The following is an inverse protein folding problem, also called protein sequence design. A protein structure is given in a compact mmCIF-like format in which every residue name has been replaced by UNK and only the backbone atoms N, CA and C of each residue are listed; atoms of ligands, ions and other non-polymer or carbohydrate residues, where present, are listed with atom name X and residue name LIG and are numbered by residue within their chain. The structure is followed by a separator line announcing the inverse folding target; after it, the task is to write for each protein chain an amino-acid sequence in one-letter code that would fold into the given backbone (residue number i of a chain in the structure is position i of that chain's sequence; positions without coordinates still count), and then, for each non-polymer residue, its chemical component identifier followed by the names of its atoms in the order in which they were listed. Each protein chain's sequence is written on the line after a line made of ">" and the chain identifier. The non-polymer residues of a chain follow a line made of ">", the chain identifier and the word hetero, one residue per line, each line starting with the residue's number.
data_IF_015773220044
#
_entry.id   IF_015773220044
#
_cell.length_a   1.000
_cell.length_b   1.000
_cell.length_c   1.000
_cell.angle_alpha   90.00
_cell.angle_beta   90.00
_cell.angle_gamma   90.00
#
_symmetry.space_group_name_H-M   'P 1'
#
loop_
_entity.id
_entity.type
_entity.pdbx_description
1 polymer ?
#
# COMPACT_ATOMS: atom_id res chain seq x y z
N UNK A 1 61.42 22.00 -25.67
CA UNK A 1 60.04 21.64 -26.20
C UNK A 1 60.32 20.67 -24.99
N UNK A 2 60.78 19.68 -24.75
CA UNK A 2 60.63 18.51 -24.16
C UNK A 2 60.85 18.74 -22.69
N UNK A 3 61.07 20.03 -22.20
CA UNK A 3 60.67 20.46 -20.32
C UNK A 3 59.38 21.17 -20.25
N UNK A 4 58.33 21.70 -21.40
CA UNK A 4 57.01 22.30 -21.35
C UNK A 4 56.01 21.18 -21.01
N UNK A 5 56.18 19.71 -22.26
CA UNK A 5 54.89 18.98 -22.40
C UNK A 5 55.08 18.20 -20.70
N UNK A 6 56.32 18.00 -20.00
CA UNK A 6 56.34 17.51 -18.84
C UNK A 6 55.74 18.22 -17.70
N UNK A 7 55.16 19.46 -17.76
CA UNK A 7 55.23 20.59 -17.07
C UNK A 7 53.56 20.49 -17.52
N UNK A 8 53.04 20.20 -18.44
CA UNK A 8 51.41 20.42 -18.59
C UNK A 8 50.66 18.70 -18.39
N UNK A 9 51.55 17.54 -18.18
CA UNK A 9 50.92 16.19 -17.84
C UNK A 9 51.12 16.36 -16.22
N UNK A 10 52.30 17.27 -15.93
CA UNK A 10 51.68 17.26 -14.18
C UNK A 10 50.72 18.13 -13.47
N UNK A 11 50.48 19.13 -14.38
CA UNK A 11 49.07 20.05 -14.48
C UNK A 11 47.85 19.24 -14.34
N UNK A 12 47.98 18.26 -15.37
CA UNK A 12 46.51 17.18 -16.01
C UNK A 12 46.52 16.22 -14.68
N UNK A 13 47.20 15.55 -13.96
CA UNK A 13 47.32 15.02 -12.93
C UNK A 13 46.55 15.39 -11.47
N UNK A 14 46.65 16.51 -11.28
CA UNK A 14 45.96 17.35 -9.95
C UNK A 14 44.82 17.72 -10.22
N UNK A 15 44.30 17.89 -11.38
CA UNK A 15 42.96 18.07 -11.12
C UNK A 15 41.84 16.64 -11.26
N UNK A 16 42.58 15.72 -11.17
CA UNK A 16 41.14 14.82 -11.55
C UNK A 16 41.33 13.80 -9.72
N UNK A 17 41.74 14.43 -8.83
CA UNK A 17 41.55 14.54 -7.23
C UNK A 17 40.52 15.28 -6.43
N UNK A 18 40.11 16.69 -7.16
CA UNK A 18 38.98 16.96 -6.91
C UNK A 18 37.53 16.43 -7.44
N UNK A 19 37.43 14.94 -7.47
CA UNK A 19 36.16 14.16 -7.59
C UNK A 19 35.61 14.83 -6.55
N UNK A 20 34.26 15.39 -6.65
CA UNK A 20 32.77 15.83 -6.03
C UNK A 20 32.70 14.70 -4.92
N UNK A 21 33.20 14.83 -3.97
CA UNK A 21 32.11 13.21 -2.95
C UNK A 21 30.70 14.35 -2.93
N UNK A 22 29.79 13.59 -4.18
CA UNK A 22 28.58 13.97 -4.24
C UNK A 22 28.12 13.59 -2.81
N UNK A 23 27.80 13.48 -1.86
CA UNK A 23 27.06 13.18 -0.89
C UNK A 23 26.16 12.03 -1.30
N UNK A 24 26.26 10.63 -1.02
CA UNK A 24 24.79 9.85 -2.13
C UNK A 24 24.05 10.42 -1.45
N UNK A 25 23.33 10.61 -2.15
CA UNK A 25 21.80 11.09 -1.91
C UNK A 25 21.30 10.34 -1.08
N UNK A 26 21.11 11.10 0.66
CA UNK A 26 20.63 10.60 1.56
C UNK A 26 19.44 9.51 1.24
N UNK A 27 19.59 7.56 1.56
CA UNK A 27 18.71 7.53 0.82
C UNK A 27 17.38 7.26 1.53
N UNK A 28 16.55 8.03 0.90
CA UNK A 28 15.09 8.10 1.47
C UNK A 28 14.12 6.64 1.29
N UNK A 29 15.17 5.86 1.79
CA UNK A 29 14.72 4.30 2.11
C UNK A 29 13.64 4.69 3.27
N UNK A 30 12.71 3.65 3.28
CA UNK A 30 11.94 3.21 4.15
C UNK A 30 12.73 2.92 5.79
N UNK A 31 12.26 3.38 6.49
CA UNK A 31 13.03 3.07 8.40
C UNK A 31 13.14 1.28 8.33
N UNK A 32 14.05 0.89 8.89
CA UNK A 32 14.16 -0.56 9.23
C UNK A 32 13.34 -0.82 10.02
N UNK A 33 12.82 -0.31 11.00
CA UNK A 33 11.49 -1.05 12.05
C UNK A 33 10.03 -0.72 11.26
N UNK A 34 10.28 0.67 10.44
CA UNK A 34 8.84 0.10 9.74
C UNK A 34 9.02 -1.25 8.55
N UNK A 35 9.92 -1.29 8.00
CA UNK A 35 9.99 -2.26 7.44
C UNK A 35 9.98 -3.90 7.76
N UNK A 36 10.45 -3.65 9.01
CA UNK A 36 10.71 -4.99 9.76
C UNK A 36 8.82 -5.46 10.39
N UNK A 37 8.06 -4.06 10.93
CA UNK A 37 6.68 -4.15 10.81
C UNK A 37 5.87 -4.75 9.91
N UNK A 38 6.25 -4.40 8.88
CA UNK A 38 5.69 -5.13 7.61
C UNK A 38 5.90 -6.50 7.05
N UNK A 39 7.25 -6.56 7.23
CA UNK A 39 7.74 -8.12 7.31
C UNK A 39 6.86 -9.19 8.54
N UNK A 40 6.84 -8.42 9.44
CA UNK A 40 6.58 -9.41 10.51
C UNK A 40 4.88 -9.37 10.70
N UNK A 41 4.64 -8.75 9.96
CA UNK A 41 2.96 -8.50 10.02
C UNK A 41 2.36 -10.15 10.22
N UNK A 42 1.52 -10.12 11.39
CA UNK A 42 0.48 -11.69 10.83
C UNK A 42 -0.16 -11.76 9.60
N UNK A 43 -0.15 -12.94 9.15
CA UNK A 43 -0.58 -13.48 8.29
C UNK A 43 -2.15 -13.17 8.02
N UNK A 44 -2.78 -12.78 9.06
CA UNK A 44 -4.35 -12.44 9.49
C UNK A 44 -4.58 -10.64 9.17
N UNK A 45 -3.49 -10.04 8.42
CA UNK A 45 -3.88 -8.24 8.74
C UNK A 45 -3.45 -8.15 7.32
N UNK A 46 -4.29 -7.12 6.84
CA UNK A 46 -4.02 -5.93 6.09
C UNK A 46 -2.90 -5.22 6.33
N UNK A 47 -1.90 -4.79 5.86
CA UNK A 47 -0.99 -3.70 5.94
C UNK A 47 -0.83 -2.60 5.10
N UNK A 48 -0.99 -1.77 5.93
CA UNK A 48 -0.92 -0.04 5.10
C UNK A 48 0.22 0.94 5.98
N UNK A 49 0.95 1.56 4.91
CA UNK A 49 2.26 2.13 5.18
C UNK A 49 2.35 3.41 4.43
N UNK A 50 1.54 4.66 5.22
CA UNK A 50 2.33 5.76 5.07
C UNK A 50 2.96 6.69 5.27
N UNK A 51 3.80 8.05 4.78
CA UNK A 51 4.54 8.93 5.21
C UNK A 51 4.54 9.88 4.54
N UNK A 52 4.89 10.99 5.69
CA UNK A 52 4.65 12.05 5.44
C UNK A 52 5.60 13.38 5.82
N UNK A 53 5.96 14.79 5.20
CA UNK A 53 7.24 14.91 5.88
C UNK A 53 5.74 16.86 6.01
N UNK A 54 5.74 17.40 7.22
CA UNK A 54 5.03 18.27 6.88
C UNK A 54 5.64 19.35 8.03
N UNK A 55 4.82 20.80 7.92
CA UNK A 55 5.60 21.94 8.84
C UNK A 55 5.52 21.49 10.37
N UNK A 56 4.72 20.76 10.76
CA UNK A 56 4.69 20.30 12.26
C UNK A 56 4.47 18.47 12.33
N UNK A 57 5.22 18.27 13.12
CA UNK A 57 4.57 16.65 14.17
C UNK A 57 3.51 16.49 13.99
N UNK A 58 2.63 16.74 14.31
CA UNK A 58 1.20 16.22 14.30
C UNK A 58 0.76 16.18 12.86
N UNK A 59 0.37 17.47 11.90
CA UNK A 59 0.47 17.39 10.64
C UNK A 59 1.23 16.32 10.16
N UNK A 60 2.46 15.86 10.19
CA UNK A 60 3.21 14.81 9.26
C UNK A 60 2.35 13.22 9.65
N UNK A 61 2.15 12.98 11.00
CA UNK A 61 1.51 12.14 11.45
C UNK A 61 0.44 11.82 10.88
N UNK A 62 -0.79 12.79 10.85
CA UNK A 62 -2.14 13.11 10.52
C UNK A 62 -2.02 12.51 8.82
N UNK A 63 -1.26 12.89 8.19
CA UNK A 63 -1.29 12.81 6.79
C UNK A 63 -0.71 11.03 6.73
N UNK A 64 0.97 11.05 7.45
CA UNK A 64 1.14 9.35 7.41
C UNK A 64 0.13 8.74 7.59
N UNK A 65 -0.43 8.78 8.55
CA UNK A 65 -1.77 7.98 9.02
C UNK A 65 -3.40 8.11 7.71
N UNK A 66 -3.37 9.27 7.24
CA UNK A 66 -4.19 9.16 5.87
C UNK A 66 -3.88 8.30 5.24
N UNK A 67 -2.57 8.35 4.50
CA UNK A 67 -1.43 7.56 3.56
C UNK A 67 -1.88 6.04 3.78
N UNK A 68 -1.53 5.40 4.86
CA UNK A 68 -1.82 4.48 5.70
C UNK A 68 -2.68 3.83 5.15
N UNK A 69 -4.10 4.29 5.64
CA UNK A 69 -5.51 3.97 5.40
C UNK A 69 -6.12 3.75 3.79
N UNK A 70 -5.61 4.88 2.99
CA UNK A 70 -5.40 4.65 1.64
C UNK A 70 -4.74 3.57 0.87
N UNK A 71 -3.95 3.11 1.52
CA UNK A 71 -2.89 2.14 0.98
C UNK A 71 -3.57 0.73 1.53
N UNK A 72 -4.16 0.31 2.81
CA UNK A 72 -5.12 -0.55 2.76
C UNK A 72 -6.85 -0.53 1.85
N UNK A 73 -7.58 0.96 1.52
CA UNK A 73 -8.21 0.51 0.99
C UNK A 73 -7.97 0.36 -0.31
N UNK A 74 -7.03 0.53 -1.21
CA UNK A 74 -6.32 0.05 -2.37
C UNK A 74 -5.99 -1.18 -2.44
N UNK A 75 -5.63 -1.75 -1.53
CA UNK A 75 -5.58 -3.33 -1.11
C UNK A 75 -6.53 -3.91 -1.49
N UNK A 76 -8.07 -3.70 -0.45
CA UNK A 76 -9.23 -3.96 -0.44
C UNK A 76 -9.58 -3.98 -1.78
N UNK A 77 -9.72 -2.73 -2.36
CA UNK A 77 -10.36 -2.62 -3.82
C UNK A 77 -10.11 -3.69 -4.96
N UNK A 78 -8.30 -3.89 -4.71
CA UNK A 78 -8.09 -5.18 -5.64
C UNK A 78 -8.13 -6.00 -5.54
N UNK A 79 -8.26 -5.98 -4.24
CA UNK A 79 -8.93 -7.93 -3.48
C UNK A 79 -10.40 -7.92 -4.29
N UNK A 80 -11.56 -7.21 -4.35
CA UNK A 80 -13.04 -7.03 -4.50
C UNK A 80 -12.81 -7.19 -5.97
N UNK A 81 -12.10 -5.94 -6.39
CA UNK A 81 -12.05 -6.39 -8.28
C UNK A 81 -11.62 -7.94 -8.60
N UNK A 82 -10.56 -8.69 -7.96
CA UNK A 82 -10.18 -9.87 -8.47
C UNK A 82 -11.31 -11.07 -8.07
N UNK A 83 -11.92 -10.62 -6.60
CA UNK A 83 -12.83 -11.78 -6.77
C UNK A 83 -14.06 -11.86 -7.49
N UNK A 84 -14.29 -10.57 -7.73
CA UNK A 84 -15.93 -10.46 -8.85
C UNK A 84 -15.05 -10.57 -10.12
N UNK A 85 -14.26 -10.65 -10.75
CA UNK A 85 -13.70 -11.02 -11.84
C UNK A 85 -13.43 -12.57 -11.77
N UNK A 86 -13.41 -12.77 -10.87
CA UNK A 86 -12.89 -14.42 -11.15
C UNK A 86 -14.17 -15.38 -10.70
N UNK A 87 -15.56 -15.00 -10.20
CA UNK A 87 -16.83 -15.33 -10.14
C UNK A 87 -17.40 -15.05 -11.36
N UNK A 88 -17.11 -14.10 -12.05
CA UNK A 88 -17.98 -13.97 -13.29
C UNK A 88 -17.44 -14.64 -14.47
N UNK A 89 -15.51 -15.40 -14.61
CA UNK A 89 -15.13 -15.97 -15.15
C UNK A 89 -15.74 -17.44 -14.90
N UNK A 90 -16.47 -17.54 -14.03
CA UNK A 90 -17.23 -19.32 -13.54
C UNK A 90 -18.08 -19.08 -13.38
N UNK A 91 -19.24 -18.28 -13.66
CA UNK A 91 -20.80 -18.22 -14.07
C UNK A 91 -21.29 -17.34 -15.02
N UNK A 92 -22.47 -17.72 -15.21
CA UNK A 92 -22.97 -16.72 -16.46
C UNK A 92 -23.39 -15.58 -16.09
N UNK A 93 -22.89 -14.94 -15.53
CA UNK A 93 -23.71 -13.46 -14.86
C UNK A 93 -22.86 -12.45 -16.13
N UNK A 94 -23.69 -11.63 -16.26
CA UNK A 94 -23.51 -10.02 -16.81
C UNK A 94 -22.43 -9.50 -16.39
N UNK A 95 -21.62 -9.38 -17.39
CA UNK A 95 -20.59 -8.38 -16.81
C UNK A 95 -20.75 -7.06 -16.56
N UNK A 96 -22.01 -6.49 -17.07
CA UNK A 96 -22.03 -5.25 -16.97
C UNK A 96 -22.90 -5.24 -15.51
N UNK A 97 -23.40 -6.34 -15.08
CA UNK A 97 -24.22 -6.69 -13.60
C UNK A 97 -22.42 -6.39 -12.61
N UNK A 98 -22.26 -7.55 -13.02
CA UNK A 98 -20.54 -7.62 -12.08
C UNK A 98 -19.95 -6.27 -11.84
N UNK A 99 -19.59 -5.80 -13.06
CA UNK A 99 -19.18 -4.11 -12.78
C UNK A 99 -19.69 -3.15 -12.13
N UNK A 100 -21.20 -3.34 -12.06
CA UNK A 100 -21.98 -2.27 -11.45
C UNK A 100 -21.99 -2.79 -9.60
N UNK A 101 -21.53 -4.44 -9.39
CA UNK A 101 -21.68 -4.96 -8.36
C UNK A 101 -20.52 -4.15 -7.58
N UNK A 102 -19.54 -4.54 -8.19
CA UNK A 102 -18.14 -4.25 -8.31
C UNK A 102 -17.78 -2.91 -8.03
N UNK A 103 -18.47 -1.93 -8.52
CA UNK A 103 -17.87 -0.12 -7.99
C UNK A 103 -19.23 -0.22 -6.42
N UNK A 104 -20.66 -0.83 -6.57
CA UNK A 104 -20.72 -0.64 -4.49
C UNK A 104 -20.51 -1.21 -4.03
N UNK A 105 -19.79 -2.30 -4.51
CA UNK A 105 -18.71 -2.62 -3.06
C UNK A 105 -17.97 -1.47 -2.78
N UNK A 106 -16.82 -1.33 -3.67
CA UNK A 106 -15.86 -0.29 -3.72
C UNK A 106 -15.84 1.46 -2.92
N UNK A 107 -17.50 2.08 -3.49
CA UNK A 107 -17.96 2.99 -3.02
C UNK A 107 -18.19 2.61 -1.63
N UNK A 108 -18.76 1.83 -1.31
CA UNK A 108 -19.38 1.44 0.54
C UNK A 108 -18.25 1.36 1.03
N UNK A 109 -17.30 0.35 0.88
CA UNK A 109 -15.49 0.56 1.22
C UNK A 109 -15.38 1.61 1.38
N UNK A 110 -15.08 2.72 0.74
CA UNK A 110 -14.44 3.88 0.65
C UNK A 110 -15.20 4.72 1.78
N UNK A 111 -16.76 4.62 1.76
CA UNK A 111 -17.31 5.36 3.09
C UNK A 111 -17.12 5.05 4.31
N UNK A 112 -17.11 3.72 3.89
CA UNK A 112 -16.56 2.97 5.93
C UNK A 112 -15.41 3.50 6.43
N UNK A 113 -14.90 4.31 5.99
CA UNK A 113 -13.52 4.96 6.78
C UNK A 113 -12.45 3.70 7.28
N UNK A 114 -12.48 2.45 6.51
CA UNK A 114 -12.04 1.45 7.48
C UNK A 114 -11.74 1.65 8.77
N UNK A 115 -13.22 1.13 9.59
CA UNK A 115 -13.27 1.18 10.98
C UNK A 115 -12.71 -0.26 11.77
N UNK A 116 -11.77 -0.23 12.47
CA UNK A 116 -11.23 -1.21 12.95
C UNK A 116 -9.63 -0.75 12.36
N UNK A 117 -9.13 0.02 11.31
CA UNK A 117 -7.73 0.16 11.12
C UNK A 117 -7.01 0.62 11.96
N UNK A 118 -5.63 0.07 12.53
CA UNK A 118 -4.68 0.48 13.95
C UNK A 118 -3.73 0.85 13.75
N UNK A 119 -3.25 2.21 14.08
CA UNK A 119 -1.75 2.06 14.16
C UNK A 119 -1.29 1.32 14.89
N UNK A 120 -0.22 0.11 14.26
CA UNK A 120 0.33 -0.50 14.82
C UNK A 120 2.19 -0.27 15.26
N UNK A 121 2.45 0.59 14.54
CA UNK A 121 3.84 1.29 14.96
C UNK A 121 3.80 2.60 13.78
N UNK A 122 4.85 3.43 14.50
CA UNK A 122 5.23 5.21 14.22
C UNK A 122 6.02 5.59 14.27
N UNK A 123 7.20 5.97 13.08
CA UNK A 123 8.49 6.54 13.80
C UNK A 123 8.57 7.90 13.04
N UNK A 124 9.79 8.68 13.19
CA UNK A 124 10.03 9.99 12.21
C UNK A 124 11.60 8.75 11.55
N UNK A 125 11.68 9.23 9.97
CA UNK A 125 12.91 9.09 9.38
C UNK A 125 14.09 9.79 10.11
N UNK A 126 15.63 9.79 9.38
CA UNK A 126 16.72 10.83 9.62
C UNK A 126 16.34 11.96 9.11
N UNK A 127 15.25 12.14 7.81
CA UNK A 127 15.09 13.47 7.64
C UNK A 127 13.74 13.85 8.20
N UNK A 128 13.20 13.69 9.02
CA UNK A 128 12.48 13.93 9.93
C UNK A 128 10.82 13.38 8.97
N UNK A 129 10.65 12.69 8.02
CA UNK A 129 9.95 12.18 7.62
C UNK A 129 8.78 11.58 8.72
N UNK A 130 7.73 11.41 8.56
CA UNK A 130 7.09 10.78 9.71
C UNK A 130 6.31 9.53 9.30
N UNK A 131 6.55 8.06 9.46
CA UNK A 131 6.17 7.40 8.74
C UNK A 131 5.16 6.29 9.83
N UNK A 132 4.39 5.73 9.18
CA UNK A 132 3.00 5.50 10.42
C UNK A 132 2.58 4.16 9.93
N UNK A 133 2.40 2.92 10.31
CA UNK A 133 2.27 1.47 9.53
C UNK A 133 0.85 1.01 10.64
N UNK A 134 -0.08 0.55 9.49
CA UNK A 134 -1.01 0.63 10.07
C UNK A 134 -1.47 -1.53 9.84
N UNK A 135 -2.39 -1.35 10.29
CA UNK A 135 -3.04 -2.87 10.59
C UNK A 135 -4.27 -3.18 10.48
N UNK A 136 -5.36 -3.85 9.81
CA UNK A 136 -6.64 -4.30 9.66
C UNK A 136 -6.89 -5.37 9.23
N UNK A 137 -7.31 -5.82 10.45
CA UNK A 137 -7.55 -7.59 10.94
C UNK A 137 -8.84 -7.97 9.99
N UNK A 138 -8.23 -9.43 9.14
CA UNK A 138 -8.91 -10.24 8.67
C UNK A 138 -10.31 -10.19 8.90
N UNK A 139 -11.21 -10.76 10.16
CA UNK A 139 -12.05 -10.35 10.80
C UNK A 139 -12.86 -8.73 10.48
N UNK A 140 -12.33 -8.04 10.51
CA UNK A 140 -12.61 -6.46 10.29
C UNK A 140 -13.19 -6.44 8.89
N UNK A 141 -12.18 -6.84 7.82
CA UNK A 141 -12.27 -7.20 6.01
C UNK A 141 -13.28 -7.72 6.17
N UNK A 142 -13.79 -9.25 6.96
CA UNK A 142 -14.64 -10.01 6.45
C UNK A 142 -16.12 -8.69 6.74
N UNK A 143 -15.79 -7.90 8.04
CA UNK A 143 -16.70 -7.14 8.35
C UNK A 143 -17.23 -6.24 7.08
N UNK A 144 -16.62 -5.46 6.92
CA UNK A 144 -16.60 -4.49 5.66
C UNK A 144 -17.42 -4.96 4.85
N UNK A 145 -16.57 -6.14 3.86
CA UNK A 145 -17.10 -6.99 2.60
C UNK A 145 -18.31 -6.98 2.83
N UNK A 146 -18.82 -7.86 3.65
CA UNK A 146 -20.16 -8.27 4.01
C UNK A 146 -21.07 -7.11 4.51
N UNK A 147 -20.93 -6.22 4.96
CA UNK A 147 -21.80 -5.07 4.98
C UNK A 147 -22.05 -4.15 3.28
N UNK A 148 -20.81 -4.03 2.61
CA UNK A 148 -20.96 -3.62 1.09
C UNK A 148 -21.47 -4.88 0.75
N UNK A 149 -21.23 -5.58 0.33
CA UNK A 149 -22.16 -6.72 -0.40
C UNK A 149 -23.31 -6.50 -0.13
N UNK A 150 -24.37 -6.45 1.08
CA UNK A 150 -25.20 -6.42 1.43
C UNK A 150 -25.78 -5.30 0.77
N UNK A 151 -25.16 -4.15 0.88
CA UNK A 151 -25.79 -3.24 0.63
C UNK A 151 -25.76 -2.69 -1.46
N UNK A 152 -24.66 -4.24 -2.13
CA UNK A 152 -24.66 -3.84 -3.48
C UNK A 152 -25.23 -4.67 -3.79
N UNK A 153 -26.13 -6.03 -4.23
CA UNK A 153 -27.12 -7.33 -3.35
C UNK A 153 -28.68 -6.25 -3.76
N UNK A 154 -28.54 -5.25 -2.86
CA UNK A 154 -30.19 -4.50 -3.00
C UNK A 154 -30.01 -3.69 -4.54
N UNK A 155 -28.97 -2.99 -4.83
CA UNK A 155 -28.97 -2.37 -6.25
C UNK A 155 -28.34 -3.31 -7.38
N UNK A 156 -27.88 -4.62 -7.15
CA UNK A 156 -27.79 -5.30 -8.44
C UNK A 156 -27.59 -7.52 -8.01
N UNK A 157 -29.55 -7.15 -7.81
CA UNK A 157 -29.77 -8.79 -7.69
C UNK A 157 -29.06 -9.64 -8.19
N UNK A 158 -28.94 -9.28 -9.89
CA UNK A 158 -28.61 -10.62 -10.77
C UNK A 158 -26.91 -11.45 -9.88
N UNK A 159 -26.14 -10.83 -9.18
CA UNK A 159 -24.83 -11.10 -8.19
C UNK A 159 -25.53 -11.69 -6.17
N UNK A 160 -26.73 -11.83 -6.36
CA UNK A 160 -27.19 -12.45 -4.79
C UNK A 160 -26.31 -13.80 -4.50
N UNK A 161 -25.41 -14.30 -5.51
CA UNK A 161 -25.52 -15.77 -4.87
C UNK A 161 -23.85 -15.21 -5.34
N UNK A 162 -22.96 -14.37 -5.31
CA UNK A 162 -22.00 -14.19 -4.84
C UNK A 162 -21.67 -14.11 -3.23
N UNK A 163 -20.94 -14.89 -2.95
CA UNK A 163 -20.01 -15.03 -1.50
C UNK A 163 -19.08 -14.24 -1.10
N UNK A 164 -19.15 -13.11 -0.67
CA UNK A 164 -18.34 -12.51 -0.06
C UNK A 164 -17.15 -12.74 0.52
N UNK A 165 -17.85 -13.36 1.80
CA UNK A 165 -16.63 -14.20 2.52
C UNK A 165 -16.00 -15.54 2.78
N UNK A 166 -16.48 -16.20 1.69
CA UNK A 166 -15.81 -17.02 0.84
C UNK A 166 -14.81 -16.99 0.04
N UNK A 167 -15.12 -16.13 -0.40
CA UNK A 167 -14.07 -15.75 -2.15
C UNK A 167 -13.17 -14.89 -1.04
N UNK A 168 -12.96 -14.08 -0.10
CA UNK A 168 -11.93 -13.52 1.02
C UNK A 168 -11.13 -14.24 1.38
N UNK A 169 -12.22 -15.56 2.06
CA UNK A 169 -10.93 -16.47 2.33
C UNK A 169 -10.31 -16.81 1.20
N UNK A 170 -10.92 -17.39 0.19
CA UNK A 170 -9.85 -17.73 -0.60
C UNK A 170 -8.56 -16.86 -1.48
N UNK A 171 -9.00 -15.72 -1.42
CA UNK A 171 -7.90 -14.73 -1.89
C UNK A 171 -7.13 -14.63 -0.90
N UNK A 172 -7.26 -14.56 0.56
CA UNK A 172 -6.20 -14.09 2.08
C UNK A 172 -5.47 -15.81 1.80
N UNK A 173 -5.68 -16.73 1.47
CA UNK A 173 -5.05 -17.80 1.15
C UNK A 173 -4.29 -18.10 0.14
N UNK A 174 -4.39 -17.69 -1.17
CA UNK A 174 -3.52 -16.94 -2.27
C UNK A 174 -2.50 -16.00 -2.16
N UNK A 175 -3.06 -15.03 -1.45
CA UNK A 175 -2.00 -13.87 -0.98
C UNK A 175 -1.15 -14.93 -0.10
N UNK A 176 -0.94 -15.51 1.08
CA UNK A 176 -0.42 -16.09 1.47
C UNK A 176 0.83 -17.02 0.80
N UNK A 177 0.07 -17.78 -0.08
CA UNK A 177 0.61 -18.82 -0.98
C UNK A 177 1.70 -17.92 -1.45
N UNK A 178 1.36 -16.80 -2.47
CA UNK A 178 2.28 -15.35 -2.76
C UNK A 178 3.86 -14.94 -2.06
N UNK A 179 3.60 -15.43 -0.74
CA UNK A 179 4.10 -14.39 0.37
C UNK A 179 4.03 -13.01 0.56
N UNK A 180 2.60 -12.45 0.11
CA UNK A 180 2.37 -11.24 0.78
C UNK A 180 1.88 -11.45 2.65
#
# INVERSE_FOLDING_TARGET
>A
MKKIIGLVLALCAISALLGCASKPPASSGMPFNVGNARRNAPEDVLVGIGNAKMGTVAQSRNIAATRARAEISNSLDSMVKNMVRDYTASSEVDPNAALAFQENITVTLSKSQLSGAVIQFEEPDSNGEWWVVMYLSKANVAKEITQAQAQARLAVPAMSSFDAEKRMNEAFEQAKKEGW
#
